data_IF_697269958104
#
_entry.id   IF_697269958104
#
_cell.length_a   1.000
_cell.length_b   1.000
_cell.length_c   1.000
_cell.angle_alpha   90.00
_cell.angle_beta   90.00
_cell.angle_gamma   90.00
#
_symmetry.space_group_name_H-M   'P 1'
#
loop_
_entity.id
_entity.type
_entity.pdbx_description
1 polymer ?
#
# COMPACT_ATOMS: atom_id res chain seq x y z
N UNK A 1 -11.24 -9.94 11.67
CA UNK A 1 -10.42 -8.79 11.88
C UNK A 1 -10.52 -8.13 10.06
N UNK A 2 -10.93 -7.04 10.02
CA UNK A 2 -11.61 -6.67 8.60
C UNK A 2 -10.59 -6.91 7.66
N UNK A 3 -10.96 -7.54 6.86
CA UNK A 3 -9.94 -7.94 5.56
C UNK A 3 -10.07 -6.56 4.84
N UNK A 4 -8.85 -5.55 4.86
CA UNK A 4 -9.07 -4.17 4.00
C UNK A 4 -8.51 -4.39 2.84
N UNK A 5 -8.39 -5.77 2.05
CA UNK A 5 -7.70 -5.74 0.78
C UNK A 5 -8.08 -5.13 -0.16
N UNK A 6 -6.98 -4.52 -0.88
CA UNK A 6 -7.63 -3.96 -1.64
C UNK A 6 -6.83 -3.84 -3.28
N UNK A 7 -7.38 -3.75 -4.53
CA UNK A 7 -6.18 -3.74 -5.49
C UNK A 7 -5.49 -2.29 -5.50
N UNK A 8 -4.02 -2.71 -5.57
CA UNK A 8 -3.35 -1.19 -5.77
C UNK A 8 -2.53 -1.15 -6.78
N UNK A 9 -1.83 -0.72 -7.11
CA UNK A 9 -1.18 -0.60 -8.41
C UNK A 9 0.47 -0.33 -7.51
N UNK A 10 1.03 -1.29 -8.20
CA UNK A 10 2.59 -1.73 -7.39
C UNK A 10 3.66 -1.52 -8.32
N UNK A 11 4.83 -0.65 -7.53
CA UNK A 11 5.83 -0.11 -7.91
C UNK A 11 6.72 -0.85 -8.89
N UNK A 12 7.13 -2.12 -8.72
CA UNK A 12 7.87 -3.01 -9.36
C UNK A 12 7.16 -3.92 -10.24
N UNK A 13 5.92 -4.03 -10.17
CA UNK A 13 4.69 -4.53 -11.35
C UNK A 13 4.70 -3.53 -12.66
N UNK A 14 5.59 -2.21 -12.08
CA UNK A 14 5.03 -1.36 -13.77
C UNK A 14 3.78 -0.92 -13.78
N UNK A 15 3.29 -0.50 -12.44
CA UNK A 15 2.22 -0.08 -12.02
C UNK A 15 0.63 -0.99 -12.08
N UNK A 16 0.90 -2.22 -12.57
CA UNK A 16 0.08 -3.38 -12.52
C UNK A 16 -0.32 -3.23 -11.31
N UNK A 17 -1.68 -3.82 -11.19
CA UNK A 17 -2.85 -4.09 -9.88
C UNK A 17 -2.13 -5.33 -9.29
N UNK A 18 -2.35 -5.73 -7.82
CA UNK A 18 -1.75 -6.35 -6.88
C UNK A 18 -3.11 -6.75 -5.83
N UNK A 19 -2.97 -7.63 -5.07
CA UNK A 19 -3.81 -7.36 -3.97
C UNK A 19 -3.04 -6.93 -2.71
N UNK A 20 -3.22 -5.97 -1.82
CA UNK A 20 -2.26 -5.57 -1.00
C UNK A 20 -3.62 -5.27 0.65
N UNK A 21 -2.94 -5.98 1.92
CA UNK A 21 -3.90 -5.43 2.67
C UNK A 21 -3.34 -3.98 3.35
N UNK A 22 -4.59 -3.21 3.56
CA UNK A 22 -4.21 -1.85 4.21
C UNK A 22 -4.32 -1.97 5.88
N UNK A 23 -3.05 -1.48 6.46
CA UNK A 23 -2.78 -1.51 7.01
C UNK A 23 -3.35 -0.37 8.47
N UNK A 24 -3.04 0.69 7.54
CA UNK A 24 -3.43 1.73 8.35
C UNK A 24 -3.57 2.85 6.85
N UNK A 25 -4.89 3.96 7.32
CA UNK A 25 -4.92 5.16 6.37
C UNK A 25 -4.83 6.13 7.19
N UNK A 26 -3.78 7.42 7.49
CA UNK A 26 -3.85 8.61 7.83
C UNK A 26 -4.31 9.44 6.87
N UNK A 27 -3.77 9.78 5.90
CA UNK A 27 -3.91 10.59 4.76
C UNK A 27 -4.05 10.01 3.68
N UNK A 28 -4.24 10.95 2.25
CA UNK A 28 -4.46 10.44 1.00
C UNK A 28 -2.74 10.41 0.59
N UNK A 29 -1.84 10.39 1.26
CA UNK A 29 -0.36 10.74 0.89
C UNK A 29 0.45 9.51 2.20
N UNK A 30 -0.09 9.01 3.27
CA UNK A 30 0.22 8.32 3.97
C UNK A 30 -0.84 7.19 4.54
N UNK A 31 -0.30 6.14 3.17
CA UNK A 31 -0.92 4.91 3.71
C UNK A 31 -0.13 4.16 4.24
N UNK A 32 -0.54 3.15 5.15
CA UNK A 32 0.30 1.73 4.83
C UNK A 32 -0.36 0.40 4.69
N UNK A 33 0.44 0.11 3.59
CA UNK A 33 0.08 -1.03 3.02
C UNK A 33 1.20 -2.52 3.76
N UNK A 34 0.46 -3.23 3.36
CA UNK A 34 1.19 -4.59 3.83
C UNK A 34 1.24 -6.03 2.41
N UNK A 35 2.19 -5.77 1.95
CA UNK A 35 2.48 -6.40 0.82
C UNK A 35 3.67 -7.59 0.57
N UNK A 36 3.49 -8.91 0.20
CA UNK A 36 4.20 -10.01 0.30
C UNK A 36 4.99 -10.05 2.00
N UNK A 37 4.43 -9.73 3.58
CA UNK A 37 4.60 -9.88 3.89
C UNK A 37 5.73 -8.72 4.91
N UNK A 38 5.67 -7.67 4.03
CA UNK A 38 6.65 -6.56 4.15
C UNK A 38 5.62 -5.70 4.47
N UNK A 39 5.82 -4.46 5.46
CA UNK A 39 5.12 -2.86 5.49
C UNK A 39 5.58 -2.01 3.97
N UNK A 40 4.97 -1.14 3.93
CA UNK A 40 5.03 -0.09 2.47
C UNK A 40 4.52 0.81 2.66
N UNK A 41 4.72 1.76 2.32
CA UNK A 41 4.66 3.36 1.92
C UNK A 41 3.31 3.18 1.00
N UNK A 42 2.41 4.03 1.24
CA UNK A 42 1.37 4.12 0.16
C UNK A 42 0.72 5.20 0.04
N UNK A 43 -0.02 5.80 -1.22
CA UNK A 43 -0.73 6.91 -1.45
C UNK A 43 -1.84 6.22 -1.83
N UNK A 44 -3.04 7.24 -1.66
CA UNK A 44 -4.81 6.60 -2.05
C UNK A 44 -4.71 8.25 -3.23
N UNK A 45 -4.90 8.00 -4.66
CA UNK A 45 -5.72 8.48 -5.25
C UNK A 45 -6.68 9.07 -5.30
N UNK A 46 -7.37 10.00 -5.23
CA UNK A 46 -8.88 10.25 -4.63
C UNK A 46 -9.65 10.45 -5.92
N UNK A 47 -8.55 10.80 -7.42
CA UNK A 47 -9.50 10.96 -8.65
C UNK A 47 -9.28 9.63 -9.27
N UNK A 48 -8.49 8.96 -9.09
CA UNK A 48 -8.44 7.46 -9.55
C UNK A 48 -8.95 6.82 -8.71
N UNK A 49 -9.47 6.45 -7.87
CA UNK A 49 -9.79 5.76 -6.66
C UNK A 49 -8.94 4.78 -6.28
N UNK A 50 -7.79 4.63 -6.33
CA UNK A 50 -6.51 3.72 -6.36
C UNK A 50 -5.42 4.02 -5.31
N UNK A 51 -5.13 2.86 -4.84
CA UNK A 51 -3.91 3.18 -4.06
C UNK A 51 -2.81 2.74 -5.07
N UNK A 52 -1.59 3.42 -4.67
CA UNK A 52 -0.19 3.29 -5.08
C UNK A 52 1.03 2.35 -4.09
N UNK A 53 1.44 1.50 -4.38
CA UNK A 53 2.08 0.94 -3.72
C UNK A 53 3.54 1.25 -3.58
N UNK A 54 4.30 1.95 -2.96
CA UNK A 54 5.68 2.09 -3.26
C UNK A 54 6.59 0.56 -2.60
N UNK A 55 6.57 -0.37 -3.40
CA UNK A 55 7.64 -1.72 -3.18
C UNK A 55 8.58 -1.33 -2.93
N UNK A 56 9.67 -0.43 -3.38
CA UNK A 56 10.97 -0.77 -3.89
C UNK A 56 11.52 0.17 -3.43
N UNK A 57 11.14 1.50 -2.83
CA UNK A 57 11.61 2.54 -1.51
C UNK A 57 11.24 2.97 -0.53
N UNK A 58 9.81 2.41 -0.41
CA UNK A 58 8.84 2.68 0.56
C UNK A 58 8.54 1.58 1.70
N UNK A 59 10.06 0.73 2.23
CA UNK A 59 9.92 -0.52 2.98
C UNK A 59 9.71 0.44 4.48
N UNK A 60 8.98 0.24 5.09
CA UNK A 60 8.69 0.54 6.66
C UNK A 60 9.06 -0.76 7.50
N UNK A 61 10.63 -0.98 7.80
CA UNK A 61 11.00 -2.37 8.64
C UNK A 61 10.73 -2.57 9.68
N UNK A 62 10.20 -1.27 10.70
CA UNK A 62 9.85 -1.22 11.92
C UNK A 62 8.23 -1.19 12.29
N UNK A 63 7.65 -1.27 11.59
CA UNK A 63 5.76 -0.52 11.25
C UNK A 63 4.97 -1.42 12.70
N UNK A 64 5.63 -2.59 13.51
CA UNK A 64 4.74 -3.46 13.92
C UNK A 64 5.54 -3.52 15.87
N UNK A 65 6.70 -2.58 15.62
CA UNK A 65 7.46 -3.05 17.00
C UNK A 65 7.06 -1.92 18.27
#
# INVERSE_FOLDING_TARGET
MKENTVKARIHSLNGEFADVTIVEYQDCNNVVAEYRGHYYSAVFNPFAGCYYVDDKYGLIPDYRK
#
